data_IF_549096212572
#
_entry.id   IF_549096212572
#
_cell.length_a   1.000
_cell.length_b   1.000
_cell.length_c   1.000
_cell.angle_alpha   90.00
_cell.angle_beta   90.00
_cell.angle_gamma   90.00
#
_symmetry.space_group_name_H-M   'P 1'
#
loop_
_entity.id
_entity.type
_entity.pdbx_description
1 polymer ?
#
# COMPACT_ATOMS: atom_id res chain seq x y z
N UNK A 1 -16.86 -44.84 -33.51
CA UNK A 1 -16.30 -43.22 -33.47
C UNK A 1 -16.26 -43.38 -31.85
N UNK A 2 -15.95 -44.44 -30.70
CA UNK A 2 -16.13 -44.18 -29.41
C UNK A 2 -14.61 -44.82 -28.60
N UNK A 3 -14.41 -45.23 -29.67
CA UNK A 3 -12.38 -45.99 -29.47
C UNK A 3 -11.87 -44.35 -29.99
N UNK A 4 -12.16 -43.58 -30.88
CA UNK A 4 -11.04 -42.17 -31.16
C UNK A 4 -11.71 -41.36 -30.26
N UNK A 5 -12.26 -40.96 -29.82
CA UNK A 5 -12.94 -40.57 -28.44
C UNK A 5 -12.07 -40.87 -27.48
N UNK A 6 -12.24 -41.61 -27.03
CA UNK A 6 -11.25 -42.13 -25.80
C UNK A 6 -9.68 -42.06 -26.26
N UNK A 7 -9.04 -42.73 -27.70
CA UNK A 7 -7.82 -42.47 -27.65
C UNK A 7 -7.78 -40.95 -27.34
N UNK A 8 -8.22 -39.59 -28.17
CA UNK A 8 -7.96 -38.52 -28.07
C UNK A 8 -7.80 -37.93 -26.25
N UNK A 9 -8.81 -38.39 -25.72
CA UNK A 9 -8.87 -38.29 -24.04
C UNK A 9 -7.85 -38.58 -23.20
N UNK A 10 -7.21 -39.82 -24.10
CA UNK A 10 -5.96 -39.95 -23.32
C UNK A 10 -4.68 -39.48 -23.85
N UNK A 11 -4.75 -38.80 -25.12
CA UNK A 11 -3.72 -38.08 -25.53
C UNK A 11 -3.66 -36.68 -24.58
N UNK A 12 -4.75 -35.86 -24.10
CA UNK A 12 -5.07 -35.03 -23.30
C UNK A 12 -4.79 -35.21 -21.75
N UNK A 13 -4.93 -36.19 -21.45
CA UNK A 13 -4.42 -36.58 -20.20
C UNK A 13 -3.09 -36.37 -20.22
N UNK A 14 -2.28 -36.96 -21.21
CA UNK A 14 -1.03 -36.99 -21.44
C UNK A 14 -0.18 -35.81 -21.69
N UNK A 15 -0.87 -34.69 -22.02
CA UNK A 15 -0.32 -33.64 -22.38
C UNK A 15 -0.43 -32.60 -21.03
N UNK A 16 -1.07 -33.03 -20.10
CA UNK A 16 -1.46 -31.87 -19.10
C UNK A 16 -0.67 -31.90 -17.69
N UNK A 17 0.97 -32.47 -17.51
CA UNK A 17 1.51 -32.18 -17.03
C UNK A 17 3.11 -31.70 -17.19
N UNK A 18 3.00 -30.02 -17.51
CA UNK A 18 4.07 -29.47 -17.31
C UNK A 18 3.91 -28.59 -16.02
N UNK A 19 4.96 -29.41 -15.13
CA UNK A 19 5.45 -28.67 -14.16
C UNK A 19 6.68 -28.08 -14.25
N UNK A 20 6.30 -26.42 -15.03
CA UNK A 20 7.27 -25.74 -15.47
C UNK A 20 7.91 -24.94 -13.91
N UNK A 21 8.79 -25.91 -13.42
CA UNK A 21 9.05 -24.88 -12.30
C UNK A 21 10.25 -23.72 -12.33
N UNK A 22 9.14 -22.44 -12.88
CA UNK A 22 10.16 -20.99 -13.16
C UNK A 22 11.64 -21.04 -12.22
N UNK A 23 12.61 -20.86 -12.81
CA UNK A 23 13.83 -20.33 -11.71
C UNK A 23 13.63 -19.02 -11.66
N UNK A 24 13.33 -18.16 -10.45
CA UNK A 24 12.75 -16.88 -10.21
C UNK A 24 14.11 -16.52 -9.66
N UNK A 25 14.59 -15.18 -9.33
CA UNK A 25 15.33 -14.40 -8.51
C UNK A 25 14.57 -13.34 -8.12
N UNK A 26 14.55 -13.46 -6.94
CA UNK A 26 14.12 -11.68 -5.95
C UNK A 26 15.46 -11.51 -5.47
N UNK A 27 14.83 -10.18 -5.74
CA UNK A 27 15.62 -9.18 -5.35
C UNK A 27 15.08 -7.84 -4.07
N UNK A 28 15.72 -7.59 -2.62
CA UNK A 28 14.93 -6.75 -1.94
C UNK A 28 16.10 -5.78 -1.52
N UNK A 29 15.22 -4.98 -1.17
CA UNK A 29 15.69 -3.54 -0.65
C UNK A 29 15.31 -2.69 0.51
N UNK A 30 16.30 -2.65 1.62
CA UNK A 30 15.39 -2.53 2.63
C UNK A 30 16.08 -0.67 3.34
N UNK A 31 15.44 0.31 3.70
CA UNK A 31 16.41 1.10 4.34
C UNK A 31 16.67 1.02 5.43
N UNK A 32 17.99 2.14 6.17
CA UNK A 32 18.44 1.97 7.47
C UNK A 32 17.94 2.35 8.44
N UNK A 33 16.79 2.69 8.60
CA UNK A 33 16.42 3.87 9.83
C UNK A 33 14.60 2.52 9.83
N UNK A 34 14.06 2.46 11.15
CA UNK A 34 13.07 1.76 11.26
C UNK A 34 11.80 2.18 10.45
N UNK A 35 10.51 1.48 10.39
CA UNK A 35 9.38 1.55 9.62
C UNK A 35 8.69 2.82 10.01
N UNK A 36 8.46 4.07 9.44
CA UNK A 36 7.32 5.25 9.89
C UNK A 36 6.72 5.11 9.64
N UNK A 37 5.28 5.32 10.65
CA UNK A 37 4.40 5.46 10.90
C UNK A 37 3.32 6.06 9.53
N UNK A 38 2.83 5.52 8.97
CA UNK A 38 1.72 5.86 7.42
C UNK A 38 1.48 7.44 7.50
N UNK A 39 1.02 7.38 8.84
CA UNK A 39 0.21 8.85 9.33
C UNK A 39 1.31 10.10 9.23
N UNK A 40 2.39 9.53 9.47
CA UNK A 40 3.59 10.98 9.77
C UNK A 40 4.17 10.79 8.28
N UNK A 41 4.16 10.17 7.26
CA UNK A 41 4.43 10.19 6.02
C UNK A 41 3.29 10.72 5.40
N UNK A 42 1.90 10.73 5.59
CA UNK A 42 0.64 11.30 5.26
C UNK A 42 0.76 13.19 5.66
N UNK A 43 1.14 13.16 6.64
CA UNK A 43 1.45 14.91 7.45
C UNK A 43 2.27 15.32 6.95
N UNK A 44 3.58 14.97 6.26
CA UNK A 44 4.64 15.35 5.43
C UNK A 44 4.34 15.89 4.12
N UNK A 45 3.33 14.74 3.60
CA UNK A 45 2.80 14.72 1.93
C UNK A 45 1.81 15.94 1.94
N UNK A 46 0.94 16.02 2.69
CA UNK A 46 0.16 17.33 3.07
C UNK A 46 0.82 18.37 3.65
N UNK A 47 1.91 18.77 4.37
CA UNK A 47 2.80 19.39 4.70
C UNK A 47 3.36 20.25 3.55
N UNK A 48 3.77 19.48 2.40
CA UNK A 48 4.45 19.78 0.80
C UNK A 48 3.60 20.34 0.48
N UNK A 49 2.56 20.45 0.27
CA UNK A 49 1.18 20.79 -0.40
C UNK A 49 0.66 22.03 -0.07
N UNK A 50 -0.02 22.12 1.18
CA UNK A 50 -0.39 23.37 1.90
C UNK A 50 0.14 23.25 3.35
N UNK A 51 0.40 24.60 4.41
CA UNK A 51 0.22 24.35 5.59
C UNK A 51 -0.90 24.20 6.53
N UNK A 52 -2.00 24.79 5.39
CA UNK A 52 -3.08 24.78 6.04
C UNK A 52 -4.05 22.88 5.83
N UNK A 53 -3.61 22.22 4.78
CA UNK A 53 -4.08 21.05 4.76
C UNK A 53 -3.07 20.14 5.97
N UNK A 54 -2.20 20.92 5.90
CA UNK A 54 -1.57 20.00 7.27
C UNK A 54 -1.82 19.73 8.63
N UNK A 55 -2.33 21.20 8.99
CA UNK A 55 -3.41 21.70 10.24
C UNK A 55 -4.40 20.65 10.36
N UNK A 56 -5.54 20.73 9.18
CA UNK A 56 -6.19 20.22 9.43
C UNK A 56 -6.47 18.64 9.05
N UNK A 57 -5.17 17.95 9.05
CA UNK A 57 -5.15 16.71 8.92
C UNK A 57 -4.89 16.41 10.30
N UNK A 58 -3.94 17.11 11.26
CA UNK A 58 -4.03 17.08 12.43
C UNK A 58 -5.24 17.26 13.44
N UNK A 59 -5.92 18.19 12.84
CA UNK A 59 -7.17 18.53 13.60
C UNK A 59 -8.44 16.85 13.26
N UNK A 60 -8.04 16.50 12.35
CA UNK A 60 -9.43 15.39 11.98
C UNK A 60 -8.83 14.38 12.31
N UNK A 61 -7.84 13.77 12.26
CA UNK A 61 -6.60 12.79 13.27
C UNK A 61 -7.18 12.75 14.59
N UNK A 62 -6.84 14.15 15.32
CA UNK A 62 -6.98 14.11 16.66
C UNK A 62 -8.63 13.87 16.99
N UNK A 63 -9.43 14.33 16.20
CA UNK A 63 -11.15 14.88 16.46
C UNK A 63 -11.23 12.85 16.29
N UNK A 64 -10.22 11.96 15.41
CA UNK A 64 -11.00 10.74 15.14
C UNK A 64 -10.72 9.85 16.61
N UNK A 65 -10.47 10.38 17.55
CA UNK A 65 -10.28 9.51 18.58
C UNK A 65 -9.48 8.30 18.79
N UNK A 66 -8.28 8.26 18.64
CA UNK A 66 -7.50 7.81 17.94
C UNK A 66 -6.70 6.23 18.71
N UNK A 67 -7.06 6.36 20.15
CA UNK A 67 -7.00 6.09 21.36
C UNK A 67 -7.17 4.24 21.06
N UNK A 68 -7.44 3.72 19.97
CA UNK A 68 -7.64 2.18 19.78
C UNK A 68 -6.85 1.69 18.42
N UNK A 69 -5.65 2.55 18.05
CA UNK A 69 -4.67 2.61 17.11
C UNK A 69 -3.86 1.63 17.48
N UNK A 70 -3.85 1.31 18.87
CA UNK A 70 -2.55 0.01 18.77
C UNK A 70 -3.00 -1.41 18.31
N UNK A 71 -4.03 -1.69 18.19
CA UNK A 71 -4.80 -3.16 17.83
C UNK A 71 -5.26 -2.85 16.30
N UNK A 72 -5.22 -2.14 15.78
CA UNK A 72 -5.32 -1.78 14.33
C UNK A 72 -4.57 -2.30 13.64
N UNK A 73 -4.84 -3.53 12.59
CA UNK A 73 -4.27 -4.19 11.26
C UNK A 73 -3.45 -2.76 10.21
N UNK A 74 -2.34 -2.75 9.67
CA UNK A 74 -1.71 -2.28 8.91
C UNK A 74 -2.68 -1.33 7.59
N UNK A 75 -3.61 -2.34 7.39
CA UNK A 75 -4.17 -1.74 5.98
C UNK A 75 -5.37 -1.31 6.50
N UNK A 76 -6.16 -1.70 7.89
CA UNK A 76 -7.14 -0.47 8.64
C UNK A 76 -6.52 0.86 8.55
N UNK A 77 -5.26 0.69 9.35
CA UNK A 77 -4.82 2.68 9.40
C UNK A 77 -4.63 3.03 8.03
N UNK A 78 -4.15 2.01 7.04
CA UNK A 78 -4.54 2.50 5.68
C UNK A 78 -5.79 3.20 5.24
N UNK A 79 -6.18 2.40 5.13
CA UNK A 79 -7.96 2.92 4.63
C UNK A 79 -8.18 4.06 5.49
N UNK A 80 -8.01 4.08 6.95
CA UNK A 80 -8.53 5.21 7.69
C UNK A 80 -7.81 6.20 7.30
N UNK A 81 -6.62 6.40 6.99
CA UNK A 81 -5.78 7.14 6.40
C UNK A 81 -6.15 8.30 5.51
N UNK A 82 -6.27 7.07 4.04
CA UNK A 82 -7.09 7.54 3.09
C UNK A 82 -8.49 8.07 3.28
N UNK A 83 -9.39 7.58 3.98
CA UNK A 83 -10.53 8.29 4.49
C UNK A 83 -11.04 9.90 5.09
N UNK A 84 -9.38 9.80 5.35
CA UNK A 84 -9.35 11.34 6.30
C UNK A 84 -8.59 12.20 5.31
N UNK A 85 -7.88 11.87 4.11
CA UNK A 85 -7.18 12.32 3.46
C UNK A 85 -8.05 12.91 2.04
N UNK A 86 -9.40 11.86 2.00
CA UNK A 86 -10.18 11.63 0.80
C UNK A 86 -11.29 13.17 1.10
N UNK A 87 -11.32 13.74 2.62
CA UNK A 87 -12.48 14.49 2.83
C UNK A 87 -11.00 16.32 3.15
N UNK A 88 -9.79 15.71 2.96
CA UNK A 88 -9.57 17.38 3.17
C UNK A 88 -8.76 17.35 1.70
N UNK A 89 -8.73 16.54 0.86
CA UNK A 89 -8.15 16.71 -0.43
C UNK A 89 -9.28 16.59 -2.04
N UNK A 90 -9.62 17.93 -2.41
CA UNK A 90 -10.69 17.67 -3.10
C UNK A 90 -10.47 16.91 -4.72
N UNK A 91 -9.04 16.79 -4.96
CA UNK A 91 -8.71 16.38 -6.09
C UNK A 91 -8.06 15.09 -5.95
N UNK A 92 -9.05 14.45 -6.99
CA UNK A 92 -8.81 12.80 -7.51
C UNK A 92 -6.94 12.67 -7.46
N UNK A 93 -7.14 13.53 -8.48
CA UNK A 93 -5.37 13.29 -8.11
C UNK A 93 -4.23 13.49 -7.87
N UNK A 94 -4.19 14.27 -6.65
CA UNK A 94 -3.48 14.76 -5.47
C UNK A 94 -3.73 13.43 -4.41
N UNK A 95 -4.63 12.39 -4.85
CA UNK A 95 -5.18 11.72 -3.60
C UNK A 95 -4.53 10.38 -4.15
N UNK A 96 -4.33 10.33 -5.44
CA UNK A 96 -3.88 9.01 -6.44
C UNK A 96 -2.30 9.19 -6.33
N UNK A 97 -1.71 10.56 -5.79
CA UNK A 97 -0.34 10.74 -5.86
C UNK A 97 -0.01 10.23 -3.99
N UNK A 98 -0.95 10.70 -3.15
CA UNK A 98 -0.65 10.18 -1.98
C UNK A 98 -0.78 8.67 -1.92
N UNK A 99 -1.71 7.89 -2.30
CA UNK A 99 -1.51 6.33 -2.68
C UNK A 99 -0.14 6.57 -3.31
N UNK A 100 0.43 6.42 -3.94
CA UNK A 100 1.06 5.94 -4.91
C UNK A 100 2.51 6.49 -4.01
N UNK A 101 3.22 8.00 -3.32
CA UNK A 101 4.12 8.49 -2.72
C UNK A 101 4.21 7.40 -1.15
N UNK A 102 2.79 6.75 -0.61
CA UNK A 102 2.72 6.26 0.35
C UNK A 102 3.17 4.22 -0.11
N UNK A 103 2.51 3.94 -1.16
CA UNK A 103 3.46 2.92 -1.65
C UNK A 103 4.80 2.46 -1.64
N UNK A 104 5.44 3.68 -2.26
CA UNK A 104 6.50 3.99 -2.15
C UNK A 104 7.45 4.01 -1.37
N UNK A 105 6.41 4.59 -0.38
CA UNK A 105 7.49 4.95 1.14
C UNK A 105 8.26 6.39 1.28
N UNK A 106 8.18 7.15 0.27
CA UNK A 106 9.38 8.13 -0.22
C UNK A 106 9.04 9.30 0.37
N UNK A 107 8.18 9.17 1.69
CA UNK A 107 8.39 10.31 2.82
C UNK A 107 8.50 9.48 4.08
N UNK A 108 9.51 8.41 4.07
CA UNK A 108 9.67 7.70 5.34
C UNK A 108 11.20 8.47 5.55
N UNK A 109 12.25 9.24 4.62
CA UNK A 109 13.42 9.58 5.29
C UNK A 109 12.98 11.10 6.12
N UNK A 110 11.70 11.49 5.01
CA UNK A 110 11.65 12.93 5.19
C UNK A 110 10.93 13.09 7.10
N UNK A 111 10.28 11.57 7.64
CA UNK A 111 9.62 11.21 9.02
C UNK A 111 10.67 11.09 9.47
N UNK A 112 11.68 10.43 9.18
CA UNK A 112 13.12 9.99 9.93
C UNK A 112 13.62 10.67 10.56
N UNK A 113 13.79 11.88 9.72
CA UNK A 113 14.52 13.27 9.90
C UNK A 113 13.69 14.02 11.38
N UNK A 114 12.75 13.79 11.30
CA UNK A 114 12.10 14.73 12.94
C UNK A 114 12.44 13.86 14.12
N UNK A 115 12.89 12.29 14.00
CA UNK A 115 12.94 11.07 14.96
C UNK A 115 14.81 11.41 15.86
N UNK A 116 14.93 12.30 14.67
CA UNK A 116 16.81 12.12 14.95
C UNK A 116 17.39 13.59 15.92
#
# INVERSE_FOLDING_TARGET
MTGLVLLVILVLHACSEVDAKSKFVSVSLDAKWESTPLMLETSVFLAKESNAMFWAFVDTVAEANTADRQDKEPKEVYEMILSIAEKLIPSKLQLGLLKFSLSLRSYSQAAEMHNQ
#
